data_IF_183137165011
#
_entry.id   IF_183137165011
#
_cell.length_a   1.000
_cell.length_b   1.000
_cell.length_c   1.000
_cell.angle_alpha   90.00
_cell.angle_beta   90.00
_cell.angle_gamma   90.00
#
_symmetry.space_group_name_H-M   'P 1'
#
loop_
_entity.id
_entity.type
_entity.pdbx_description
1 polymer ?
#
# COMPACT_ATOMS: atom_id res chain seq x y z
N UNK A 1 -12.84 1.33 14.23
CA UNK A 1 -14.14 0.77 13.48
C UNK A 1 -13.65 1.00 12.03
N UNK A 2 -13.78 0.31 11.27
CA UNK A 2 -14.18 -0.09 10.08
C UNK A 2 -14.87 0.43 9.62
N UNK A 3 -15.21 1.43 8.37
CA UNK A 3 -16.48 2.33 7.55
C UNK A 3 -16.04 1.22 6.14
N UNK A 4 -17.30 0.85 5.72
CA UNK A 4 -17.01 0.41 3.89
C UNK A 4 -18.19 1.44 3.51
N UNK A 5 -18.56 2.01 2.25
CA UNK A 5 -18.90 2.81 1.77
C UNK A 5 -18.93 1.84 0.18
N UNK A 6 -20.27 1.68 -0.38
CA UNK A 6 -20.52 0.83 -1.64
C UNK A 6 -20.97 2.00 -2.62
N UNK A 7 -20.01 2.08 -3.65
CA UNK A 7 -20.57 3.52 -5.09
C UNK A 7 -19.67 4.43 -4.49
N UNK A 8 -19.64 5.77 -5.42
CA UNK A 8 -19.12 7.01 -5.34
C UNK A 8 -19.14 7.13 -3.77
N UNK A 9 -17.95 7.95 -3.44
CA UNK A 9 -18.20 8.90 -2.61
C UNK A 9 -17.25 10.48 -2.69
N UNK A 10 -17.44 11.34 -2.21
CA UNK A 10 -16.68 12.73 -1.86
C UNK A 10 -15.63 12.29 -1.10
N UNK A 11 -14.30 13.25 -1.39
CA UNK A 11 -12.92 12.57 -0.38
C UNK A 11 -12.68 11.38 -0.81
N UNK A 12 -13.29 10.68 -1.75
CA UNK A 12 -12.26 8.82 -2.06
C UNK A 12 -10.78 9.27 -3.21
N UNK A 13 -10.14 8.29 -2.84
CA UNK A 13 -8.91 8.56 -3.83
C UNK A 13 -9.38 7.08 -4.48
N UNK A 14 -9.60 7.09 -5.74
CA UNK A 14 -10.05 6.11 -6.77
C UNK A 14 -9.25 5.31 -7.35
N UNK A 15 -7.86 6.10 -7.26
CA UNK A 15 -6.70 5.20 -7.78
C UNK A 15 -5.30 4.92 -6.16
N UNK A 16 -5.45 4.47 -5.41
CA UNK A 16 -4.76 4.73 -4.03
C UNK A 16 -3.10 3.81 -4.74
N UNK A 17 -2.56 3.94 -5.58
CA UNK A 17 -1.06 3.26 -5.68
C UNK A 17 -0.68 4.33 -6.16
N UNK A 18 -0.97 5.50 -6.90
CA UNK A 18 -0.99 6.61 -7.62
C UNK A 18 -0.43 7.64 -6.33
N UNK A 19 -1.50 7.56 -5.38
CA UNK A 19 -1.40 8.81 -4.53
C UNK A 19 -0.72 8.30 -3.38
N UNK A 20 -0.39 6.71 -3.04
CA UNK A 20 0.85 5.91 -2.27
C UNK A 20 2.26 6.87 -2.64
N UNK A 21 2.31 6.53 -4.15
CA UNK A 21 3.72 6.77 -4.59
C UNK A 21 4.27 8.80 -4.58
N UNK A 22 3.50 9.56 -4.00
CA UNK A 22 3.77 10.97 -3.78
C UNK A 22 3.24 11.18 -2.14
N UNK A 23 2.52 10.08 -1.69
CA UNK A 23 2.64 10.93 -0.26
C UNK A 23 3.14 9.73 1.14
N UNK A 24 3.36 8.78 0.46
CA UNK A 24 4.12 7.79 1.67
C UNK A 24 5.12 8.19 2.41
N UNK A 25 5.54 8.23 3.47
CA UNK A 25 6.68 8.21 4.49
C UNK A 25 7.70 6.90 4.59
N UNK A 26 8.87 6.97 4.83
CA UNK A 26 9.96 6.42 5.07
C UNK A 26 9.75 5.53 6.58
N UNK A 27 9.11 6.34 7.56
CA UNK A 27 9.05 5.28 8.56
C UNK A 27 7.52 4.18 8.49
N UNK A 28 6.41 4.91 7.40
CA UNK A 28 5.87 3.35 7.69
C UNK A 28 6.18 2.24 6.54
N UNK A 29 7.21 2.32 5.91
CA UNK A 29 7.87 0.77 5.37
C UNK A 29 8.71 -0.05 6.53
N UNK A 30 9.28 0.91 7.56
CA UNK A 30 9.92 0.03 8.84
C UNK A 30 9.17 -0.60 9.66
N UNK A 31 7.86 0.13 9.68
CA UNK A 31 7.01 -0.29 10.84
C UNK A 31 6.56 -1.84 10.83
N UNK A 32 6.48 -2.96 12.33
CA UNK A 32 6.67 -3.95 12.25
C UNK A 32 5.29 -4.42 11.14
N UNK A 33 4.09 -3.85 11.03
CA UNK A 33 2.99 -3.98 10.29
C UNK A 33 2.82 -4.04 9.38
N UNK A 34 3.81 -3.26 8.81
CA UNK A 34 4.16 -3.16 7.36
C UNK A 34 4.83 -4.00 6.56
N UNK A 35 6.03 -4.53 7.53
CA UNK A 35 6.92 -5.49 7.39
C UNK A 35 6.30 -7.09 7.00
N UNK A 36 5.57 -7.19 7.88
CA UNK A 36 4.99 -8.60 8.30
C UNK A 36 3.63 -8.47 7.10
N UNK A 37 3.42 -7.24 6.82
CA UNK A 37 2.17 -7.13 5.56
C UNK A 37 2.68 -7.55 4.27
N UNK A 38 4.10 -6.81 3.85
CA UNK A 38 4.56 -7.02 2.62
C UNK A 38 5.12 -8.33 2.24
N UNK A 39 5.82 -9.15 3.43
CA UNK A 39 6.34 -10.09 3.49
C UNK A 39 5.05 -11.07 3.39
N UNK A 40 3.68 -11.00 3.97
CA UNK A 40 2.79 -11.96 3.43
C UNK A 40 2.21 -11.92 2.40
N UNK A 41 2.02 -10.65 1.87
CA UNK A 41 0.89 -10.06 0.13
C UNK A 41 1.64 -10.24 -0.62
N UNK A 42 2.79 -9.34 -0.79
CA UNK A 42 3.97 -9.13 -1.73
C UNK A 42 4.79 -10.50 -2.10
N UNK A 43 5.12 -11.31 -0.66
CA UNK A 43 6.40 -12.35 -0.67
C UNK A 43 7.58 -12.06 -0.64
N UNK A 44 8.06 -10.58 -0.46
CA UNK A 44 8.78 -9.79 -0.54
C UNK A 44 9.52 -9.00 1.11
N UNK A 45 10.66 -9.01 1.09
CA UNK A 45 11.21 -8.58 2.55
C UNK A 45 12.03 -7.31 2.07
N UNK A 46 11.64 -6.56 3.34
CA UNK A 46 12.06 -5.24 3.97
C UNK A 46 13.52 -5.05 3.85
N UNK A 47 14.44 -4.84 2.96
CA UNK A 47 15.69 -4.32 3.41
C UNK A 47 16.46 -2.64 4.34
N UNK A 48 15.19 -1.96 3.69
CA UNK A 48 15.43 -0.76 4.44
C UNK A 48 14.24 0.21 3.77
N UNK A 49 13.65 1.44 4.31
CA UNK A 49 12.52 2.62 4.03
C UNK A 49 12.29 2.65 2.67
N UNK A 50 13.28 2.48 1.86
CA UNK A 50 13.29 2.90 0.24
C UNK A 50 13.70 1.30 -0.48
N UNK A 51 14.19 0.14 0.06
CA UNK A 51 14.54 -1.31 -0.79
C UNK A 51 14.29 -2.15 -0.23
N UNK A 52 12.91 -3.10 -1.06
CA UNK A 52 12.56 -4.03 -0.98
C UNK A 52 12.88 -4.71 -1.48
N UNK A 53 13.55 -6.16 -1.05
CA UNK A 53 13.82 -7.80 -1.74
C UNK A 53 12.92 -8.33 -2.14
N UNK A 54 12.77 -8.52 -3.74
CA UNK A 54 11.62 -9.53 -3.71
C UNK A 54 12.05 -10.87 -4.60
N UNK A 55 11.33 -12.05 -4.54
CA UNK A 55 11.77 -13.29 -5.06
C UNK A 55 11.65 -12.81 -6.42
N UNK A 56 10.77 -12.29 -6.96
CA UNK A 56 10.65 -12.01 -8.40
C UNK A 56 11.46 -10.95 -9.44
N UNK A 57 11.48 -9.82 -8.69
CA UNK A 57 11.85 -8.39 -9.33
C UNK A 57 13.05 -8.39 -8.94
N UNK A 58 13.56 -9.14 -7.56
CA UNK A 58 15.30 -8.98 -6.75
C UNK A 58 15.13 -7.48 -6.32
N UNK A 59 15.87 -6.72 -6.02
CA UNK A 59 15.77 -5.51 -5.56
C UNK A 59 15.35 -4.24 -5.93
N UNK A 60 13.78 -4.31 -5.65
CA UNK A 60 12.98 -3.14 -6.15
C UNK A 60 12.49 -1.71 -5.13
N UNK A 61 12.04 -0.63 -5.84
CA UNK A 61 12.08 0.49 -4.99
C UNK A 61 10.58 0.28 -4.13
N UNK A 62 10.43 0.46 -3.03
CA UNK A 62 8.63 1.15 -2.46
C UNK A 62 7.73 0.97 -3.56
N UNK A 63 7.96 1.95 -4.37
CA UNK A 63 7.37 2.13 -5.55
C UNK A 63 6.86 0.98 -6.59
N UNK A 64 7.22 -0.40 -6.17
CA UNK A 64 6.71 -1.47 -7.23
C UNK A 64 6.32 -2.50 -5.90
N UNK A 65 5.71 -1.98 -4.84
CA UNK A 65 5.32 -2.78 -4.06
C UNK A 65 3.63 -2.81 -4.85
N UNK A 66 2.62 -4.11 -4.86
CA UNK A 66 1.44 -4.24 -4.72
C UNK A 66 0.63 -3.15 -4.78
N UNK A 67 -0.25 -2.70 -5.46
CA UNK A 67 -1.35 -2.05 -5.46
C UNK A 67 -1.89 -2.25 -3.85
N UNK A 68 -2.22 -3.50 -3.75
CA UNK A 68 -2.69 -4.37 -2.44
C UNK A 68 -2.10 -3.31 -1.37
N UNK A 69 -0.92 -3.96 -1.39
CA UNK A 69 0.46 -3.42 -0.28
C UNK A 69 -0.01 -1.62 0.16
N UNK A 70 0.27 -1.02 -1.13
CA UNK A 70 0.25 0.43 -0.81
C UNK A 70 -1.21 0.91 -0.51
N UNK A 71 -2.05 0.24 -0.86
CA UNK A 71 -3.53 0.69 -0.85
C UNK A 71 -3.79 0.10 0.76
N UNK A 72 -3.22 -0.86 1.45
CA UNK A 72 -3.35 -0.85 2.86
C UNK A 72 -2.49 -0.65 3.71
N UNK A 73 -1.40 -0.13 3.30
CA UNK A 73 -0.29 0.91 4.14
C UNK A 73 -1.44 2.50 4.65
N UNK A 74 -2.06 3.02 3.45
CA UNK A 74 -2.45 4.04 2.64
C UNK A 74 -3.41 3.90 4.09
N UNK A 75 -4.55 2.88 4.38
CA UNK A 75 -5.79 2.72 5.45
C UNK A 75 -5.13 2.40 6.84
N UNK A 76 -3.77 2.24 7.01
CA UNK A 76 -2.98 1.98 8.26
C UNK A 76 -2.53 2.89 8.53
N UNK A 77 -2.04 4.31 8.10
CA UNK A 77 -1.31 5.52 8.17
C UNK A 77 -1.40 6.70 7.80
N UNK A 78 -2.27 6.80 6.70
CA UNK A 78 -3.26 7.99 5.97
C UNK A 78 -3.89 8.37 6.81
N UNK A 79 -3.77 9.33 7.57
CA UNK A 79 -4.84 10.28 8.71
C UNK A 79 -5.79 11.47 8.36
N UNK A 80 -5.96 11.58 7.33
CA UNK A 80 -6.35 12.90 6.35
C UNK A 80 -7.54 12.73 6.16
N UNK A 81 -8.35 12.21 6.89
CA UNK A 81 -9.57 11.01 6.53
C UNK A 81 -9.75 11.05 5.05
N UNK A 82 -9.28 10.83 4.65
CA UNK A 82 -9.61 10.09 2.74
C UNK A 82 -9.93 8.64 2.94
N UNK A 83 -10.93 8.42 1.78
CA UNK A 83 -11.60 7.39 1.90
C UNK A 83 -11.19 6.66 0.53
N UNK A 84 -10.23 5.67 1.19
CA UNK A 84 -9.01 4.61 -0.47
C UNK A 84 -10.23 3.71 -0.64
N UNK A 85 -10.18 3.64 -2.46
CA UNK A 85 -10.78 2.15 -2.91
C UNK A 85 -10.36 1.01 -2.69
N UNK A 86 -11.01 0.33 -1.61
CA UNK A 86 -10.37 -0.88 -1.93
C UNK A 86 -10.59 -1.73 -2.52
N UNK A 87 -11.06 -1.55 -3.82
CA UNK A 87 -10.94 -2.42 -5.30
C UNK A 87 -9.81 -2.59 -5.67
N UNK A 88 -8.67 -1.76 -5.31
CA UNK A 88 -7.07 -1.83 -5.11
C UNK A 88 -6.56 -3.16 -4.69
N UNK A 89 -6.78 -3.36 -3.89
CA UNK A 89 -6.36 -4.70 -3.45
C UNK A 89 -6.88 -5.82 -3.86
N UNK A 90 -7.48 -5.88 -5.20
CA UNK A 90 -7.65 -6.88 -5.45
C UNK A 90 -6.51 -7.34 -6.68
N UNK A 91 -6.72 -8.16 -7.00
CA UNK A 91 -5.19 -8.98 -7.90
C UNK A 91 -6.11 -8.39 -9.17
N UNK A 92 -5.22 -6.90 -9.85
CA UNK A 92 -5.27 -6.60 -11.14
C UNK A 92 -4.87 -7.19 -12.04
N UNK A 93 -4.97 -7.96 -12.89
CA UNK A 93 -4.36 -8.19 -14.23
C UNK A 93 -3.77 -6.72 -14.68
N UNK A 94 -2.39 -7.04 -15.02
CA UNK A 94 -1.37 -5.58 -15.79
C UNK A 94 -2.26 -5.45 -16.99
#
# INVERSE_FOLDING_TARGET
>A
MLKIVLGDTTNSIYHPPTYFDNAYEDEWITDPRSVEMIKDIDKSDVVGSRVIDSPVLGSISVKELSGGVKTLLLMLFDDSGRIFNASACGRKYW
#
